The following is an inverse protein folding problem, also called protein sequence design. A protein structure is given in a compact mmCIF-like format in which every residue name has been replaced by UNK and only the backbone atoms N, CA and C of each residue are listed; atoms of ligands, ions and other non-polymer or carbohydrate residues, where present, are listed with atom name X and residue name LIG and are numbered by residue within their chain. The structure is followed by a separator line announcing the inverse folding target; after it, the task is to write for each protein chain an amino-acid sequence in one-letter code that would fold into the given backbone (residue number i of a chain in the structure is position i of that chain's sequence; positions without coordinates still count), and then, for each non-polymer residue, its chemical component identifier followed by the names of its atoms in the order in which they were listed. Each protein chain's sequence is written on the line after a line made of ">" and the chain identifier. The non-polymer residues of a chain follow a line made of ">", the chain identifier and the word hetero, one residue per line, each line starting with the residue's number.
data_IF_728743136040
#
_entry.id   IF_728743136040
#
_cell.length_a   1.000
_cell.length_b   1.000
_cell.length_c   1.000
_cell.angle_alpha   90.00
_cell.angle_beta   90.00
_cell.angle_gamma   90.00
#
_symmetry.space_group_name_H-M   'P 1'
#
loop_
_entity.id
_entity.type
_entity.pdbx_description
1 polymer ?
#
# COMPACT_ATOMS: atom_id res chain seq x y z
N UNK A 1 -12.69 53.33 -7.73
CA UNK A 1 -13.03 51.93 -6.97
C UNK A 1 -13.36 50.87 -8.11
N UNK A 2 -13.98 50.83 -9.26
CA UNK A 2 -14.32 49.89 -10.13
C UNK A 2 -13.15 49.26 -10.83
N UNK A 3 -11.69 49.75 -11.15
CA UNK A 3 -10.52 49.21 -12.11
C UNK A 3 -9.97 48.10 -10.76
N UNK A 4 -10.01 48.66 -9.55
CA UNK A 4 -9.38 47.43 -8.50
C UNK A 4 -9.98 46.33 -8.47
N UNK A 5 -11.46 46.59 -8.28
CA UNK A 5 -12.15 45.14 -8.39
C UNK A 5 -12.36 44.37 -9.04
N UNK A 6 -12.21 45.35 -10.43
CA UNK A 6 -11.98 44.51 -11.75
C UNK A 6 -10.78 43.41 -11.79
N UNK A 7 -9.24 44.57 -11.47
CA UNK A 7 -8.23 43.71 -11.39
C UNK A 7 -8.02 42.60 -10.25
N UNK A 8 -8.76 42.68 -9.05
CA UNK A 8 -8.39 41.40 -8.23
C UNK A 8 -9.23 40.17 -8.86
N UNK A 9 -10.93 40.62 -9.96
CA UNK A 9 -11.43 39.91 -10.25
C UNK A 9 -10.77 38.50 -11.55
N UNK A 10 -9.79 39.77 -12.45
CA UNK A 10 -8.98 39.21 -13.32
C UNK A 10 -8.17 38.40 -12.73
N UNK A 11 -7.07 38.69 -11.91
CA UNK A 11 -5.88 37.95 -11.10
C UNK A 11 -6.77 36.77 -10.58
N UNK A 12 -7.71 36.33 -9.99
CA UNK A 12 -8.64 35.56 -9.05
C UNK A 12 -8.69 34.78 -10.62
N UNK A 13 -9.56 35.06 -11.83
CA UNK A 13 -9.60 34.15 -12.87
C UNK A 13 -8.35 33.82 -13.23
N UNK A 14 -7.26 34.33 -13.39
CA UNK A 14 -6.03 33.75 -13.22
C UNK A 14 -5.78 32.47 -13.08
N UNK A 15 -5.89 32.94 -11.32
CA UNK A 15 -5.13 31.64 -10.72
C UNK A 15 -5.94 30.64 -10.56
N UNK A 16 -7.33 30.50 -10.63
CA UNK A 16 -8.17 29.73 -11.35
C UNK A 16 -7.82 28.54 -12.42
N UNK A 17 -7.73 29.42 -13.20
CA UNK A 17 -7.30 29.20 -14.24
C UNK A 17 -5.65 28.09 -14.37
N UNK A 18 -4.62 28.64 -13.74
CA UNK A 18 -3.17 27.83 -13.35
C UNK A 18 -3.79 26.85 -12.46
N UNK A 19 -4.33 26.31 -11.19
CA UNK A 19 -4.98 25.82 -10.62
C UNK A 19 -5.89 24.71 -11.51
N UNK A 20 -6.90 24.84 -12.56
CA UNK A 20 -7.10 23.92 -13.43
C UNK A 20 -5.78 23.36 -14.47
N UNK A 21 -5.15 24.25 -15.17
CA UNK A 21 -4.12 23.34 -15.88
C UNK A 21 -2.87 22.76 -15.43
N UNK A 22 -3.20 23.16 -14.15
CA UNK A 22 -2.50 21.80 -13.08
C UNK A 22 -2.83 20.39 -13.14
N UNK A 23 -4.37 20.83 -12.57
CA UNK A 23 -5.23 19.58 -12.43
C UNK A 23 -5.34 18.54 -13.76
N UNK A 24 -5.29 19.41 -15.05
CA UNK A 24 -5.27 18.96 -16.49
C UNK A 24 -3.77 17.81 -16.46
N UNK A 25 -2.64 19.18 -16.40
CA UNK A 25 -1.22 17.98 -16.31
C UNK A 25 -1.25 16.93 -15.73
N UNK A 26 -2.07 17.07 -14.61
CA UNK A 26 -1.86 15.74 -13.48
C UNK A 26 -2.71 14.51 -13.73
N UNK A 27 -3.94 14.60 -14.66
CA UNK A 27 -4.64 13.99 -14.66
C UNK A 27 -4.31 12.38 -14.92
N UNK A 28 -3.24 11.94 -15.50
CA UNK A 28 -2.67 10.68 -16.03
C UNK A 28 -1.81 10.64 -14.55
N UNK A 29 -1.65 11.40 -13.79
CA UNK A 29 -0.72 10.52 -12.27
C UNK A 29 -1.27 10.22 -11.31
N UNK A 30 -0.68 8.93 -11.21
CA UNK A 30 -1.26 7.74 -10.12
C UNK A 30 -1.00 8.24 -8.87
N UNK A 31 -2.26 8.81 -8.30
CA UNK A 31 -2.44 9.41 -6.86
C UNK A 31 -2.11 9.91 -6.54
N UNK A 32 -2.74 10.91 -8.08
CA UNK A 32 -2.61 12.91 -7.95
C UNK A 32 -4.35 12.92 -7.47
N UNK A 33 -4.35 14.26 -6.73
CA UNK A 33 -5.43 14.49 -6.21
C UNK A 33 -5.30 16.02 -6.36
N UNK A 34 -6.63 16.19 -7.08
CA UNK A 34 -7.42 17.42 -7.81
C UNK A 34 -6.97 18.77 -6.51
N UNK A 35 -6.57 19.88 -7.32
CA UNK A 35 -6.65 21.08 -6.21
C UNK A 35 -8.00 21.86 -6.51
N UNK A 36 -8.23 22.55 -5.67
CA UNK A 36 -9.17 24.01 -6.01
C UNK A 36 -8.76 25.14 -5.32
N UNK A 37 -9.28 25.81 -6.15
CA UNK A 37 -8.94 27.46 -5.35
C UNK A 37 -10.30 27.95 -4.87
N UNK A 38 -10.19 28.40 -3.87
CA UNK A 38 -11.19 29.40 -3.06
C UNK A 38 -10.93 30.53 -2.95
N UNK A 39 -11.63 31.04 -3.44
CA UNK A 39 -11.76 32.63 -3.40
C UNK A 39 -12.94 32.75 -2.42
N UNK A 40 -12.77 33.91 -1.60
CA UNK A 40 -13.46 34.71 -0.80
C UNK A 40 -13.54 36.48 -1.16
N UNK A 41 -14.72 37.19 -1.07
CA UNK A 41 -14.89 38.28 -1.32
C UNK A 41 -13.84 39.53 -0.03
N UNK A 42 -13.71 40.51 -0.39
CA UNK A 42 -13.47 41.53 0.34
C UNK A 42 -14.14 42.42 1.11
N UNK A 43 -13.98 42.48 2.17
CA UNK A 43 -14.81 43.83 2.80
C UNK A 43 -14.07 44.41 3.79
N UNK A 44 -14.64 45.85 3.54
CA UNK A 44 -14.00 46.98 4.04
C UNK A 44 -14.81 47.03 5.49
N UNK A 45 -14.90 46.31 6.23
CA UNK A 45 -15.54 47.10 7.74
C UNK A 45 -15.30 48.03 8.12
N UNK A 46 -15.63 49.26 8.22
CA UNK A 46 -15.89 50.83 9.08
C UNK A 46 -16.45 50.51 10.18
N UNK A 47 -16.23 50.55 11.43
CA UNK A 47 -16.93 50.23 12.69
C UNK A 47 -18.18 51.45 12.97
N UNK A 48 -18.00 52.28 12.09
CA UNK A 48 -19.09 53.74 12.32
C UNK A 48 -19.64 53.94 10.97
N UNK A 49 -19.97 52.75 9.86
CA UNK A 49 -20.73 52.82 8.63
C UNK A 49 -22.02 51.45 8.82
N UNK A 50 -23.06 51.93 8.96
CA UNK A 50 -24.68 50.98 8.61
C UNK A 50 -23.86 49.86 7.64
N UNK A 51 -24.48 49.10 7.48
CA UNK A 51 -24.16 47.61 7.00
C UNK A 51 -25.15 47.79 5.85
N UNK A 52 -26.17 48.75 5.45
CA UNK A 52 -27.28 48.64 4.08
C UNK A 52 -26.40 50.02 2.79
N UNK A 53 -25.43 48.79 2.24
CA UNK A 53 -24.99 49.55 1.29
C UNK A 53 -23.77 49.47 0.93
N UNK A 54 -22.99 48.58 1.64
CA UNK A 54 -21.68 47.83 1.22
C UNK A 54 -21.31 47.71 -0.15
N UNK A 55 -20.62 48.08 -1.10
CA UNK A 55 -20.15 47.10 -1.94
C UNK A 55 -18.53 46.73 -1.59
N UNK A 56 -19.20 45.55 -2.65
CA UNK A 56 -17.62 44.73 -2.42
C UNK A 56 -16.95 45.18 -2.54
N UNK A 57 -15.65 45.01 -2.34
CA UNK A 57 -13.92 45.24 -2.89
C UNK A 57 -13.27 44.35 -3.84
N UNK A 58 -13.78 43.71 -3.98
CA UNK A 58 -13.59 42.48 -5.36
C UNK A 58 -13.56 41.26 -4.03
N UNK A 59 -12.31 40.64 -5.27
CA UNK A 59 -11.99 39.18 -4.46
C UNK A 59 -10.53 38.72 -4.21
N UNK A 60 -10.60 38.10 -2.58
CA UNK A 60 -9.03 37.39 -3.37
C UNK A 60 -9.01 36.04 -3.06
N UNK A 61 -7.78 35.24 -3.46
CA UNK A 61 -8.17 33.81 -3.29
C UNK A 61 -7.04 33.68 -1.58
N UNK A 62 -8.15 32.82 -1.42
CA UNK A 62 -7.94 32.44 0.53
C UNK A 62 -7.42 31.06 0.31
N UNK A 63 -7.49 30.13 -0.21
CA UNK A 63 -6.78 28.69 -0.22
C UNK A 63 -6.78 28.17 -1.09
N UNK A 64 -5.83 27.57 -1.53
CA UNK A 64 -5.75 26.51 -2.38
C UNK A 64 -6.02 24.98 -1.63
N UNK A 65 -7.13 24.27 -1.69
CA UNK A 65 -7.56 23.11 -1.15
C UNK A 65 -7.25 22.00 -1.90
N UNK A 66 -6.75 20.56 -1.47
CA UNK A 66 -6.79 19.30 -2.09
C UNK A 66 -7.98 18.67 -2.09
N UNK A 67 -8.54 17.93 -2.40
CA UNK A 67 -9.70 17.45 -2.69
C UNK A 67 -9.34 15.66 -2.52
N UNK A 68 -9.51 15.16 -1.58
CA UNK A 68 -9.30 13.50 -1.52
C UNK A 68 -10.29 12.55 -1.91
N UNK A 69 -11.43 13.22 -3.08
CA UNK A 69 -12.16 12.27 -3.30
C UNK A 69 -11.95 10.84 -4.30
N UNK A 70 -12.57 9.49 -4.20
CA UNK A 70 -12.13 8.73 -5.03
C UNK A 70 -11.57 8.90 -6.56
N UNK A 71 -10.89 8.34 -6.75
CA UNK A 71 -10.73 8.63 -8.48
C UNK A 71 -11.29 6.70 -9.17
N UNK A 72 -11.16 6.54 -10.27
CA UNK A 72 -11.17 5.62 -10.73
C UNK A 72 -9.90 4.48 -10.60
N UNK A 73 -9.81 3.33 -9.94
CA UNK A 73 -9.05 2.56 -9.93
C UNK A 73 -9.17 1.18 -11.30
N UNK A 74 -7.86 1.52 -11.69
CA UNK A 74 -7.61 0.69 -13.12
C UNK A 74 -6.41 -0.56 -12.48
N UNK A 75 -6.78 -1.78 -13.14
CA UNK A 75 -5.67 -2.70 -12.75
C UNK A 75 -4.78 -2.36 -14.33
N UNK A 76 -3.50 -2.85 -13.62
CA UNK A 76 -2.27 -2.44 -14.30
C UNK A 76 -0.94 -4.39 -14.35
N UNK A 77 -0.61 -4.14 -15.19
CA UNK A 77 0.17 -5.41 -15.60
C UNK A 77 1.65 -5.52 -14.81
N UNK A 78 1.78 -4.72 -13.95
CA UNK A 78 2.42 -4.62 -12.92
C UNK A 78 1.84 -5.08 -10.96
N UNK A 79 2.51 -6.38 -10.85
CA UNK A 79 2.26 -6.93 -9.86
C UNK A 79 2.56 -6.19 -8.35
N UNK A 80 3.27 -5.30 -8.01
CA UNK A 80 3.63 -4.19 -7.22
C UNK A 80 2.88 -2.70 -7.13
N UNK A 81 1.54 -2.59 -8.41
CA UNK A 81 1.38 -1.60 -8.42
C UNK A 81 -0.24 -1.63 -7.68
N UNK A 82 -0.29 -0.36 -6.32
CA UNK A 82 -1.08 -1.06 -5.38
C UNK A 82 -2.16 0.38 -5.32
N UNK A 83 -3.11 0.56 -4.93
CA UNK A 83 -4.35 1.28 -4.77
C UNK A 83 -4.96 1.51 -3.32
N UNK A 84 -5.20 2.35 -2.99
CA UNK A 84 -5.93 2.88 -1.47
C UNK A 84 -7.16 2.94 -2.08
N UNK A 85 -8.19 2.44 -1.69
CA UNK A 85 -9.81 2.76 -1.65
C UNK A 85 -9.94 3.31 -0.41
N UNK A 86 -10.46 4.27 -0.50
CA UNK A 86 -11.31 5.41 0.60
C UNK A 86 -9.93 5.92 0.95
N UNK A 87 -10.18 6.25 2.79
CA UNK A 87 -9.15 7.32 3.45
C UNK A 87 -7.68 6.68 3.48
N UNK A 88 -6.38 7.63 3.76
CA UNK A 88 -5.11 6.79 3.99
C UNK A 88 -4.11 7.36 2.99
N UNK A 89 -3.31 6.77 3.61
CA UNK A 89 -1.88 7.05 2.28
C UNK A 89 -0.60 5.93 2.36
N UNK A 90 0.29 5.68 1.92
CA UNK A 90 1.13 4.43 1.84
C UNK A 90 2.18 5.06 2.80
N UNK A 91 2.82 4.77 3.97
CA UNK A 91 3.76 5.25 4.95
C UNK A 91 5.42 4.58 3.99
N UNK A 92 5.87 5.97 3.38
CA UNK A 92 7.25 5.46 3.31
C UNK A 92 8.45 6.08 3.85
N UNK A 93 9.20 5.31 3.84
CA UNK A 93 10.89 5.78 4.67
C UNK A 93 11.89 6.11 3.94
N UNK A 94 12.46 7.25 3.93
CA UNK A 94 13.29 8.08 3.13
C UNK A 94 14.76 6.50 2.81
N UNK A 95 15.14 7.00 2.02
CA UNK A 95 16.69 5.68 1.93
C UNK A 95 17.42 6.02 3.26
N UNK A 96 17.78 7.20 3.50
CA UNK A 96 18.50 7.60 4.58
C UNK A 96 18.03 7.14 6.10
N UNK A 97 16.64 6.92 6.37
CA UNK A 97 15.80 6.17 7.35
C UNK A 97 15.64 7.56 8.55
N UNK A 98 15.96 9.07 7.57
CA UNK A 98 15.51 9.88 8.61
C UNK A 98 13.88 11.01 8.85
N UNK A 99 13.43 10.92 7.70
CA UNK A 99 12.16 10.72 7.08
C UNK A 99 11.03 9.65 6.98
N UNK A 100 9.79 10.12 7.81
CA UNK A 100 8.75 9.01 7.13
C UNK A 100 7.92 10.60 5.90
N UNK A 101 7.49 9.90 5.22
CA UNK A 101 6.54 10.84 3.86
C UNK A 101 5.48 9.77 3.75
N UNK A 102 4.50 10.62 3.25
CA UNK A 102 2.81 9.66 3.21
C UNK A 102 2.78 9.93 1.96
N UNK A 103 2.60 8.70 0.81
CA UNK A 103 1.82 9.23 -0.54
C UNK A 103 0.58 8.13 -0.91
N UNK A 104 -0.09 8.80 -1.96
CA UNK A 104 -0.98 8.43 -2.45
C UNK A 104 -0.76 7.56 -3.73
N UNK A 105 0.50 7.85 -4.18
CA UNK A 105 0.96 6.77 -5.66
C UNK A 105 1.58 5.75 -5.07
N UNK A 106 0.85 4.66 -5.73
CA UNK A 106 1.05 2.95 -5.43
C UNK A 106 2.08 2.63 -6.56
N UNK A 107 2.43 3.21 -7.52
CA UNK A 107 3.47 3.00 -8.44
C UNK A 107 4.65 2.26 -7.95
N UNK A 108 4.64 1.12 -7.38
CA UNK A 108 6.13 0.40 -6.49
C UNK A 108 7.05 -0.32 -7.38
N UNK A 109 8.52 -0.29 -7.63
CA UNK A 109 9.51 -1.39 -7.78
C UNK A 109 10.14 -2.03 -6.73
N UNK A 110 10.21 -3.45 -7.16
CA UNK A 110 11.77 -3.99 -6.48
C UNK A 110 13.37 -3.11 -6.28
N UNK A 111 14.08 -3.30 -5.42
CA UNK A 111 15.62 -2.62 -5.72
C UNK A 111 16.44 -4.21 -5.47
N UNK A 112 17.98 -3.59 -5.69
CA UNK A 112 18.44 -4.32 -5.65
C UNK A 112 18.74 -5.38 -3.84
N UNK A 113 17.98 -4.86 -3.02
CA UNK A 113 17.95 -5.41 -1.69
C UNK A 113 16.70 -5.87 -1.03
N UNK A 114 15.67 -5.89 -2.77
CA UNK A 114 14.40 -6.80 -2.22
C UNK A 114 13.42 -6.23 -1.54
N UNK A 115 13.81 -4.72 -1.13
CA UNK A 115 12.91 -4.07 -0.35
C UNK A 115 11.88 -2.92 -1.91
N UNK A 116 10.69 -3.03 -1.18
CA UNK A 116 9.65 -2.19 -2.10
C UNK A 116 10.33 -0.83 -2.05
N UNK A 117 10.10 0.15 -2.59
CA UNK A 117 10.57 1.26 -3.30
C UNK A 117 9.50 1.90 -4.28
N UNK A 118 9.57 2.94 -4.35
CA UNK A 118 8.76 4.23 -5.12
C UNK A 118 10.06 4.42 -6.32
N UNK A 119 9.58 5.51 -7.37
CA UNK A 119 10.36 5.80 -8.00
C UNK A 119 11.56 6.89 -7.40
N UNK A 120 11.83 7.58 -6.38
CA UNK A 120 12.22 8.41 -5.87
C UNK A 120 13.26 7.68 -4.41
N UNK A 121 13.48 6.15 -5.13
CA UNK A 121 14.25 5.45 -3.93
C UNK A 121 13.37 5.10 -2.75
N UNK A 122 12.27 5.49 -2.10
CA UNK A 122 11.60 5.36 -0.68
C UNK A 122 11.17 4.21 -0.52
N UNK A 123 11.42 3.44 0.75
CA UNK A 123 10.72 2.36 1.03
C UNK A 123 9.04 2.45 1.60
N UNK A 124 8.96 1.54 0.70
CA UNK A 124 7.15 1.24 1.43
C UNK A 124 7.44 0.58 2.80
N UNK A 125 6.44 1.53 4.16
CA UNK A 125 6.48 0.86 5.23
C UNK A 125 5.62 -0.42 5.68
N UNK A 126 5.23 -1.40 5.93
CA UNK A 126 4.29 -2.56 6.28
C UNK A 126 4.50 -2.83 8.19
N UNK A 127 3.42 -2.69 8.53
CA UNK A 127 3.20 -3.29 9.98
C UNK A 127 3.23 -5.12 9.85
N UNK A 128 3.69 -5.98 10.69
CA UNK A 128 3.85 -7.22 10.99
C UNK A 128 2.50 -7.85 11.23
N UNK A 129 2.22 -8.92 10.95
CA UNK A 129 1.37 -9.58 11.12
C UNK A 129 1.28 -10.59 12.00
N UNK A 130 0.39 -10.49 13.17
CA UNK A 130 0.47 -11.85 14.11
C UNK A 130 0.12 -12.61 13.83
N UNK A 131 0.30 -13.78 14.53
CA UNK A 131 -0.91 -15.46 14.14
C UNK A 131 -1.77 -15.70 14.03
N UNK A 132 -2.79 -14.11 14.74
CA UNK A 132 -4.03 -14.32 15.19
C UNK A 132 -4.77 -13.41 13.66
N UNK A 133 -3.76 -12.46 13.52
CA UNK A 133 -4.44 -11.62 11.97
C UNK A 133 -4.18 -10.24 12.26
N UNK A 134 -3.57 -10.27 13.46
CA UNK A 134 -4.04 -8.32 14.15
C UNK A 134 -2.25 -7.55 13.40
N UNK A 135 -2.65 -6.61 12.88
CA UNK A 135 -1.42 -5.61 12.40
C UNK A 135 -0.93 -4.98 13.46
N UNK A 136 0.50 -5.14 13.35
CA UNK A 136 1.19 -4.35 14.41
C UNK A 136 1.31 -2.66 13.95
N UNK A 137 1.08 -2.14 14.05
CA UNK A 137 0.67 -0.29 13.62
C UNK A 137 1.99 0.54 14.56
N UNK A 138 1.93 -0.21 15.58
CA UNK A 138 3.62 0.49 16.07
C UNK A 138 4.88 0.14 15.77
N UNK A 139 5.18 -0.90 15.12
CA UNK A 139 6.28 -1.22 14.34
C UNK A 139 6.25 -1.55 13.14
N UNK A 140 6.47 -0.10 12.25
CA UNK A 140 6.54 -0.49 10.92
C UNK A 140 8.04 -0.56 10.17
N UNK A 141 8.23 -1.51 9.13
CA UNK A 141 9.43 -2.60 8.95
C UNK A 141 9.09 -1.97 7.41
N UNK A 142 10.22 -2.08 7.28
CA UNK A 142 10.74 -1.85 5.53
C UNK A 142 10.14 -2.92 4.95
N UNK A 143 9.27 -3.21 4.05
CA UNK A 143 8.21 -4.74 3.28
C UNK A 143 9.50 -4.65 2.33
N UNK A 144 10.36 -5.91 2.39
CA UNK A 144 11.00 -7.07 1.63
C UNK A 144 10.58 -8.04 1.27
N UNK A 145 10.28 -8.29 0.18
CA UNK A 145 9.71 -9.24 -0.58
C UNK A 145 11.32 -10.58 -1.27
N UNK A 146 11.82 -11.88 -0.39
CA UNK A 146 12.88 -12.38 -0.29
C UNK A 146 12.68 -12.81 -2.07
N UNK A 147 13.42 -13.25 -2.88
CA UNK A 147 13.57 -13.73 -4.18
C UNK A 147 13.21 -15.12 -3.80
N UNK A 148 13.21 -16.00 -2.85
CA UNK A 148 12.96 -17.37 -3.01
C UNK A 148 12.26 -17.72 -1.49
N UNK A 149 11.17 -17.66 -1.25
CA UNK A 149 10.40 -19.22 -0.13
C UNK A 149 10.85 -20.14 -0.30
N UNK A 150 12.22 -20.62 0.44
CA UNK A 150 12.38 -21.85 0.54
C UNK A 150 11.27 -22.03 1.82
N UNK A 151 10.80 -22.93 2.15
CA UNK A 151 10.16 -23.35 3.42
C UNK A 151 10.90 -24.12 4.19
N UNK A 152 10.94 -23.78 5.25
CA UNK A 152 11.86 -24.88 6.16
C UNK A 152 11.40 -26.40 6.00
N UNK A 153 12.30 -26.82 5.68
CA UNK A 153 11.48 -28.60 5.87
C UNK A 153 11.84 -28.40 7.30
N UNK A 154 10.40 -29.35 7.68
CA UNK A 154 10.16 -29.61 8.73
C UNK A 154 10.23 -30.68 9.10
N UNK A 155 11.26 -31.89 9.78
CA UNK A 155 11.32 -32.97 10.15
C UNK A 155 10.11 -33.80 10.48
N UNK A 156 9.97 -35.18 9.78
CA UNK A 156 8.76 -35.27 10.27
C UNK A 156 8.76 -36.34 11.64
N UNK A 157 8.31 -35.41 12.28
CA UNK A 157 8.01 -36.11 13.94
C UNK A 157 6.88 -37.39 14.05
N UNK A 158 6.10 -37.61 13.10
CA UNK A 158 4.77 -38.47 13.75
C UNK A 158 4.81 -39.55 12.50
N UNK A 159 4.67 -40.57 12.35
CA UNK A 159 4.27 -41.29 11.38
C UNK A 159 2.80 -41.76 11.84
N UNK A 160 1.69 -42.40 11.25
CA UNK A 160 0.72 -42.83 11.32
C UNK A 160 0.26 -43.95 10.21
N UNK A 161 0.36 -45.53 10.22
CA UNK A 161 0.55 -46.70 9.59
C UNK A 161 -0.48 -46.83 9.72
N UNK A 162 -2.01 -47.49 8.80
CA UNK A 162 -3.00 -47.95 8.66
C UNK A 162 -2.66 -49.55 8.31
N UNK A 163 -2.11 -50.61 8.55
CA UNK A 163 -1.72 -52.13 8.20
C UNK A 163 -2.81 -52.69 8.30
N UNK A 164 -3.32 -53.37 6.76
CA UNK A 164 -4.00 -54.55 6.82
C UNK A 164 -3.08 -55.91 6.68
N UNK A 165 -2.80 -57.00 7.54
CA UNK A 165 -2.15 -58.13 7.58
C UNK A 165 -3.15 -59.03 7.10
N UNK A 166 -2.35 -59.73 5.66
CA UNK A 166 -3.08 -60.95 5.16
C UNK A 166 -3.44 -61.96 6.59
N UNK A 167 -4.06 -63.01 6.81
CA UNK A 167 -4.54 -63.96 7.76
C UNK A 167 -3.98 -65.07 7.21
N UNK A 168 -3.44 -65.45 5.86
CA UNK A 168 -3.32 -66.61 5.28
C UNK A 168 -1.33 -66.38 4.54
N UNK A 169 -0.89 -65.88 5.41
CA UNK A 169 0.97 -65.61 5.88
C UNK A 169 1.25 -66.58 6.25
N UNK A 170 2.37 -67.19 5.83
CA UNK A 170 3.11 -67.78 6.33
C UNK A 170 3.81 -67.78 7.83
N UNK A 171 3.95 -68.62 8.81
CA UNK A 171 4.59 -68.16 9.98
C UNK A 171 5.97 -68.37 10.06
N UNK A 172 6.71 -67.34 9.66
CA UNK A 172 8.40 -67.29 10.01
C UNK A 172 9.27 -67.64 11.23
N UNK A 173 9.78 -68.44 11.62
CA UNK A 173 10.49 -68.45 12.68
C UNK A 173 11.45 -68.11 13.04
N UNK A 174 11.99 -67.59 12.11
CA UNK A 174 13.29 -67.19 11.95
C UNK A 174 13.39 -65.35 12.92
N UNK A 175 14.10 -65.53 13.60
CA UNK A 175 14.46 -63.75 14.23
C UNK A 175 14.72 -62.94 13.00
N UNK A 176 13.53 -61.78 13.28
CA UNK A 176 13.42 -60.48 12.26
C UNK A 176 15.23 -60.06 11.58
N UNK A 177 15.47 -59.80 10.89
CA UNK A 177 16.64 -59.07 10.08
C UNK A 177 16.27 -58.52 8.95
N UNK A 178 16.43 -57.33 9.15
CA UNK A 178 15.88 -56.37 8.03
C UNK A 178 16.79 -56.35 6.73
N UNK A 179 18.04 -57.08 6.70
CA UNK A 179 18.80 -56.93 5.89
C UNK A 179 18.47 -58.43 4.87
N UNK A 180 18.13 -59.57 5.33
CA UNK A 180 17.44 -60.73 5.52
C UNK A 180 16.44 -61.09 4.91
N UNK A 181 15.68 -60.65 3.64
CA UNK A 181 14.42 -60.65 2.99
C UNK A 181 13.68 -62.21 3.74
N UNK A 182 14.22 -63.34 3.82
CA UNK A 182 13.72 -64.80 4.24
C UNK A 182 13.24 -64.57 5.81
N UNK A 183 13.38 -63.60 6.39
CA UNK A 183 13.14 -63.58 7.61
C UNK A 183 11.74 -62.08 8.05
N UNK A 184 10.83 -61.88 6.73
CA UNK A 184 9.67 -61.22 6.64
C UNK A 184 9.31 -61.82 5.67
N UNK A 185 7.48 -61.67 5.46
CA UNK A 185 6.61 -61.66 4.43
C UNK A 185 6.80 -60.79 3.23
N UNK A 186 6.79 -59.53 3.89
CA UNK A 186 6.60 -58.30 3.11
C UNK A 186 7.19 -56.99 3.53
N UNK A 187 7.81 -56.39 2.53
CA UNK A 187 8.54 -54.81 3.16
C UNK A 187 7.88 -53.62 2.23
N UNK A 188 7.85 -52.76 3.17
CA UNK A 188 7.42 -51.23 2.20
C UNK A 188 8.19 -50.31 2.58
N UNK A 189 9.26 -49.70 1.51
CA UNK A 189 9.76 -48.15 2.01
C UNK A 189 8.90 -47.03 1.85
N UNK A 190 8.94 -46.32 3.32
CA UNK A 190 8.29 -44.90 3.18
C UNK A 190 9.67 -43.71 3.66
N UNK A 191 9.55 -43.02 2.63
CA UNK A 191 10.52 -42.01 2.71
C UNK A 191 9.63 -40.65 3.31
N UNK A 192 10.64 -40.49 4.15
CA UNK A 192 10.41 -39.09 5.48
C UNK A 192 11.00 -38.34 5.18
N UNK A 193 10.89 -37.02 5.36
CA UNK A 193 11.86 -35.92 5.50
C UNK A 193 11.97 -34.91 6.23
#
# INVERSE_FOLDING_TARGET
>A
MSFYTSLTGLNSATAQLAVTANNIANVGTSGFKRSRANFGDIFSTSPLQKASGQIGQGVALKQVSQEFSQGNVSTSGNSLDLAITGDGFFPLKSPDGLQDIYTRNGSFTLNDQNNVVNSTGQRLMAASVDSSGKADLTNLAALTIPPKTSGQAIETTKIQLGLNLPADSQVITADFDRTNPATYNKSTALTVY
#
